data_IF_632120955418
#
_entry.id   IF_632120955418
#
_cell.length_a   1.000
_cell.length_b   1.000
_cell.length_c   1.000
_cell.angle_alpha   90.00
_cell.angle_beta   90.00
_cell.angle_gamma   90.00
#
_symmetry.space_group_name_H-M   'P 1'
#
loop_
_entity.id
_entity.type
_entity.pdbx_description
1 polymer ?
#
# COMPACT_ATOMS: atom_id res chain seq x y z
N UNK A 1 -11.57 -4.26 -23.58
CA UNK A 1 -10.12 -3.91 -23.51
C UNK A 1 -10.22 -2.82 -22.66
N UNK A 2 -9.92 -3.01 -21.44
CA UNK A 2 -9.48 -1.99 -20.55
C UNK A 2 -8.07 -2.10 -19.75
N UNK A 3 -7.06 -1.42 -19.50
CA UNK A 3 -5.64 -1.77 -18.48
C UNK A 3 -5.92 -0.66 -17.94
N UNK A 4 -6.43 -0.40 -16.74
CA UNK A 4 -5.63 0.79 -15.64
C UNK A 4 -4.86 0.41 -14.97
N UNK A 5 -3.71 0.31 -15.65
CA UNK A 5 -2.54 0.01 -14.57
C UNK A 5 -1.80 1.68 -13.79
N UNK A 6 -2.45 2.53 -12.88
CA UNK A 6 -1.97 3.25 -12.53
C UNK A 6 -0.65 2.99 -11.46
N UNK A 7 0.56 2.77 -11.95
CA UNK A 7 1.34 3.12 -11.36
C UNK A 7 1.96 4.47 -10.95
N UNK A 8 0.86 5.08 -9.89
CA UNK A 8 1.06 6.05 -8.86
C UNK A 8 2.06 6.06 -8.18
N UNK A 9 3.24 6.66 -8.65
CA UNK A 9 4.87 7.26 -7.88
C UNK A 9 4.25 8.06 -6.84
N UNK A 10 3.62 7.77 -5.31
CA UNK A 10 3.73 8.40 -4.44
C UNK A 10 5.00 9.07 -4.08
N UNK A 11 5.52 9.83 -4.06
CA UNK A 11 6.69 10.67 -4.25
C UNK A 11 6.17 11.87 -2.47
N UNK A 12 5.67 11.09 -1.75
CA UNK A 12 5.14 12.43 -0.85
C UNK A 12 6.18 13.15 -0.23
N UNK A 13 6.48 14.48 -0.46
CA UNK A 13 6.97 15.35 0.38
C UNK A 13 7.03 14.82 2.29
N UNK A 14 7.53 15.76 2.75
CA UNK A 14 7.48 15.42 4.21
C UNK A 14 6.30 15.72 4.94
N UNK A 15 5.86 16.11 4.61
CA UNK A 15 4.03 16.48 5.20
C UNK A 15 3.59 15.04 5.43
N UNK A 16 3.62 14.09 6.40
CA UNK A 16 3.31 12.89 6.90
C UNK A 16 2.08 12.91 6.62
N UNK A 17 0.95 12.38 5.41
CA UNK A 17 -0.27 12.00 5.34
C UNK A 17 -0.66 11.09 6.76
N UNK A 18 -1.68 11.38 7.30
CA UNK A 18 -1.98 10.80 8.72
C UNK A 18 -2.82 9.25 8.72
N UNK A 19 -2.63 9.16 7.24
CA UNK A 19 -3.61 7.55 6.58
C UNK A 19 -2.80 6.94 7.01
N UNK A 20 -3.10 5.61 8.01
CA UNK A 20 -2.39 4.26 8.24
C UNK A 20 -3.26 2.99 7.59
N UNK A 21 -2.13 2.08 6.93
CA UNK A 21 -2.32 1.14 6.06
C UNK A 21 -2.01 -0.13 6.69
N UNK A 22 -3.05 -1.16 7.47
CA UNK A 22 -2.03 -2.22 7.28
C UNK A 22 -2.52 -3.30 5.84
N UNK A 23 -1.55 -4.13 5.92
CA UNK A 23 -1.33 -4.43 4.79
C UNK A 23 -1.02 -6.29 5.14
N UNK A 24 -1.54 -7.17 5.12
CA UNK A 24 -1.94 -8.78 5.51
C UNK A 24 -1.71 -9.35 3.87
N UNK A 25 -1.16 -11.05 3.95
CA UNK A 25 -0.96 -11.12 3.01
C UNK A 25 0.36 -11.95 3.08
N UNK A 26 0.86 -13.64 2.23
CA UNK A 26 1.53 -14.37 2.34
C UNK A 26 2.81 -14.03 1.74
N UNK A 27 3.88 -13.58 2.53
CA UNK A 27 4.92 -13.35 1.74
C UNK A 27 5.63 -14.69 0.71
N UNK A 28 5.79 -13.87 -0.38
CA UNK A 28 6.36 -15.21 -1.17
C UNK A 28 8.14 -14.80 -1.15
N UNK A 29 8.60 -13.53 -1.44
CA UNK A 29 10.00 -13.46 -1.16
C UNK A 29 10.17 -12.22 -0.57
N UNK A 30 11.38 -11.97 0.35
CA UNK A 30 12.18 -10.63 0.88
C UNK A 30 13.30 -10.86 0.45
N UNK A 31 13.71 -9.78 0.11
CA UNK A 31 15.36 -9.12 0.17
C UNK A 31 15.62 -8.00 0.64
N UNK A 32 16.98 -8.44 1.16
CA UNK A 32 17.25 -7.41 1.69
C UNK A 32 18.67 -7.12 0.86
N UNK A 33 19.78 -5.61 0.03
CA UNK A 33 20.36 -5.43 -0.22
C UNK A 33 20.44 -4.16 -0.35
N UNK A 34 21.89 -3.62 0.26
CA UNK A 34 21.92 -1.99 0.32
C UNK A 34 21.35 -1.14 0.69
N UNK A 35 20.66 -1.28 2.08
CA UNK A 35 19.62 -0.72 2.78
C UNK A 35 18.09 -0.57 2.74
N UNK A 36 18.29 -1.34 1.56
CA UNK A 36 16.80 -1.46 0.71
C UNK A 36 16.43 -2.81 0.87
N UNK A 37 15.24 -2.40 1.57
CA UNK A 37 14.33 -3.54 1.69
C UNK A 37 12.94 -3.99 0.36
N UNK A 38 12.96 -5.04 -0.22
CA UNK A 38 11.93 -5.57 -1.23
C UNK A 38 11.70 -6.64 -0.69
N UNK A 39 10.26 -6.34 -0.61
CA UNK A 39 9.19 -7.60 -0.04
C UNK A 39 7.76 -8.13 -1.19
N UNK A 40 7.87 -8.84 -1.88
CA UNK A 40 7.19 -9.82 -2.20
C UNK A 40 5.68 -10.78 -1.83
N UNK A 41 4.72 -9.93 -1.40
CA UNK A 41 3.45 -10.50 -0.74
C UNK A 41 2.46 -10.94 -2.23
N UNK A 42 2.04 -12.01 -1.69
CA UNK A 42 1.28 -12.59 -2.31
C UNK A 42 -0.41 -12.71 -1.54
N UNK A 43 -1.74 -12.55 -2.73
CA UNK A 43 -2.90 -12.21 -1.98
C UNK A 43 -2.93 -11.37 -0.69
N UNK A 44 -2.67 -10.44 -1.07
CA UNK A 44 -2.56 -8.98 -0.62
C UNK A 44 -4.22 -8.74 -0.04
N UNK A 45 -4.07 -8.00 1.44
CA UNK A 45 -5.05 -7.33 1.72
C UNK A 45 -4.64 -6.08 2.32
N UNK A 46 -5.10 -4.89 1.69
CA UNK A 46 -4.68 -3.68 2.28
C UNK A 46 -6.05 -3.24 2.75
N UNK A 47 -6.16 -2.85 4.52
CA UNK A 47 -7.17 -1.83 4.78
C UNK A 47 -6.38 -0.68 5.42
N UNK A 48 -7.78 0.30 5.00
CA UNK A 48 -6.89 1.53 5.44
C UNK A 48 -7.91 2.25 6.55
N UNK A 49 -7.03 2.61 7.54
CA UNK A 49 -7.73 3.22 8.79
C UNK A 49 -7.65 4.51 8.40
N UNK A 50 -9.36 4.81 8.84
CA UNK A 50 -9.69 6.43 8.71
C UNK A 50 -10.02 7.11 7.79
N UNK A 51 -10.08 6.53 6.14
CA UNK A 51 -9.86 6.88 4.69
C UNK A 51 -11.52 7.59 4.86
N UNK A 52 -11.68 8.81 4.83
CA UNK A 52 -12.42 9.32 4.38
C UNK A 52 -12.04 9.66 2.76
N UNK A 53 -12.29 8.46 2.20
CA UNK A 53 -12.21 8.49 0.86
C UNK A 53 -13.45 9.31 0.15
N UNK A 54 -13.42 10.18 -0.52
CA UNK A 54 -14.90 10.46 -1.27
C UNK A 54 -14.91 9.47 -2.14
N UNK A 55 -16.55 9.03 -1.78
CA UNK A 55 -17.19 8.27 -2.88
C UNK A 55 -17.25 8.32 -4.23
N UNK A 56 -16.36 8.84 -4.57
CA UNK A 56 -16.70 8.66 -6.33
C UNK A 56 -16.02 7.71 -6.80
N UNK A 57 -15.38 6.68 -6.44
CA UNK A 57 -14.62 5.44 -7.13
C UNK A 57 -15.17 4.22 -6.69
N UNK A 58 -16.15 4.23 -5.49
CA UNK A 58 -16.89 2.80 -4.90
C UNK A 58 -17.92 2.48 -5.81
N UNK A 59 -17.98 2.20 -6.63
CA UNK A 59 -18.89 1.23 -7.26
C UNK A 59 -18.99 0.11 -7.10
N UNK A 60 -18.81 -0.82 -5.89
CA UNK A 60 -19.46 -2.02 -5.40
C UNK A 60 -19.02 -1.70 -3.66
N UNK A 61 -19.43 -1.62 -3.06
CA UNK A 61 -19.57 -1.12 -1.82
C UNK A 61 -20.74 -1.67 -0.99
N UNK A 62 -21.66 -3.12 -0.54
CA UNK A 62 -21.98 -3.28 0.52
C UNK A 62 -22.32 -2.96 1.41
N UNK A 63 -22.80 -2.66 2.41
CA UNK A 63 -23.39 -2.11 3.53
C UNK A 63 -22.50 -2.71 4.74
N UNK A 64 -22.44 -2.18 5.86
CA UNK A 64 -21.78 -2.48 6.99
C UNK A 64 -20.56 -2.48 7.62
N UNK A 65 -19.47 -1.39 7.90
CA UNK A 65 -18.61 -0.89 7.62
C UNK A 65 -17.88 -0.45 6.72
N UNK A 66 -17.30 0.89 6.85
CA UNK A 66 -16.01 1.06 5.34
C UNK A 66 -15.28 0.81 5.91
N UNK A 67 -14.39 0.11 6.71
CA UNK A 67 -13.24 -0.34 6.43
C UNK A 67 -12.80 -0.49 4.87
N UNK A 68 -12.39 0.47 4.27
CA UNK A 68 -12.03 0.31 2.78
C UNK A 68 -10.97 -0.62 2.54
N UNK A 69 -10.87 -2.19 2.14
CA UNK A 69 -10.81 -3.28 1.91
C UNK A 69 -9.90 -3.62 0.50
N UNK A 70 -8.51 -3.03 0.54
CA UNK A 70 -8.50 -3.54 -1.43
C UNK A 70 -7.35 -4.67 -1.34
N UNK A 71 -8.06 -5.69 -2.09
CA UNK A 71 -7.39 -6.76 -2.45
C UNK A 71 -6.63 -6.80 -3.59
N UNK A 72 -5.40 -7.97 -3.74
CA UNK A 72 -4.48 -7.29 -4.97
C UNK A 72 -3.64 -9.71 -4.68
N UNK A 73 -3.58 -9.50 -6.09
CA UNK A 73 -2.80 -10.86 -5.88
C UNK A 73 -1.21 -11.26 -5.51
N UNK A 74 -0.61 -9.51 -5.91
CA UNK A 74 0.72 -9.53 -5.88
C UNK A 74 1.04 -8.27 -5.47
N UNK A 75 1.71 -7.53 -4.35
CA UNK A 75 2.63 -6.58 -4.27
C UNK A 75 3.99 -6.77 -4.18
N UNK A 76 4.41 -5.80 -4.46
CA UNK A 76 5.38 -5.61 -4.40
C UNK A 76 6.02 -4.19 -3.11
N UNK A 77 6.76 -4.34 -2.32
CA UNK A 77 7.09 -3.03 -1.38
C UNK A 77 8.93 -3.31 -1.48
N UNK A 78 9.40 -1.87 -1.63
CA UNK A 78 10.45 -1.36 -1.87
C UNK A 78 10.08 -0.42 -1.07
N UNK A 79 11.45 -0.58 0.15
CA UNK A 79 11.47 0.35 1.55
C UNK A 79 12.80 0.78 1.28
N UNK A 80 13.48 1.58 1.24
CA UNK A 80 14.59 2.53 2.17
C UNK A 80 14.59 2.56 3.64
N UNK A 81 15.68 2.42 3.99
CA UNK A 81 16.27 2.59 5.85
C UNK A 81 15.67 4.44 5.75
N UNK A 82 14.90 4.93 6.90
CA UNK A 82 14.20 6.08 7.25
C UNK A 82 15.67 6.59 8.38
N UNK A 83 16.51 5.70 8.19
CA UNK A 83 17.85 6.27 9.21
C UNK A 83 18.31 7.40 8.31
N UNK A 84 18.46 8.55 8.62
CA UNK A 84 19.32 9.72 8.19
C UNK A 84 21.18 8.99 7.81
N UNK A 85 21.85 8.38 6.77
CA UNK A 85 23.16 8.57 7.16
C UNK A 85 23.55 9.93 7.01
N UNK A 86 24.38 10.03 8.39
CA UNK A 86 24.95 11.44 8.93
C UNK A 86 24.56 11.81 9.85
N UNK A 87 25.25 11.17 11.19
CA UNK A 87 26.25 12.13 12.35
C UNK A 87 27.12 12.04 12.04
#
# INVERSE_FOLDING_TARGET
>A
MNLNNTVGKQTTSASASSNKFTIKGDLHTYRFCDEVWTLIIKNGVLKLENGNLSAEDAENASSENPDLELKCDKLRIVACSAKKQGD
#
